data_IF_798139181242
#
_entry.id   IF_798139181242
#
_cell.length_a   1.000
_cell.length_b   1.000
_cell.length_c   1.000
_cell.angle_alpha   90.00
_cell.angle_beta   90.00
_cell.angle_gamma   90.00
#
_symmetry.space_group_name_H-M   'P 1'
#
loop_
_entity.id
_entity.type
_entity.pdbx_description
1 polymer ?
#
# COMPACT_ATOMS: atom_id res chain seq x y z
N UNK A 1 10.65 13.32 -14.29
CA UNK A 1 9.76 14.24 -13.82
C UNK A 1 8.16 13.30 -13.83
N UNK A 2 7.67 13.18 -13.27
CA UNK A 2 6.64 12.37 -13.48
C UNK A 2 5.47 13.40 -13.84
N UNK A 3 4.27 13.34 -14.82
CA UNK A 3 3.53 14.44 -15.31
C UNK A 3 2.25 14.27 -14.17
N UNK A 4 2.12 14.84 -13.01
CA UNK A 4 0.88 14.63 -12.23
C UNK A 4 -0.58 15.46 -13.44
N UNK A 5 -0.77 14.39 -14.26
CA UNK A 5 -1.60 14.86 -15.48
C UNK A 5 -3.12 14.83 -14.42
N UNK A 6 -3.54 14.89 -13.18
CA UNK A 6 -4.56 15.44 -12.13
C UNK A 6 -3.88 16.14 -11.17
N UNK A 7 -4.01 17.18 -10.78
CA UNK A 7 -3.68 18.25 -9.21
C UNK A 7 -4.45 17.24 -8.31
N UNK A 8 -4.42 15.91 -8.14
CA UNK A 8 -4.45 15.06 -6.75
C UNK A 8 -4.12 16.20 -5.66
N UNK A 9 -5.12 16.81 -4.72
CA UNK A 9 -4.72 17.37 -3.62
C UNK A 9 -3.97 16.18 -2.44
N UNK A 10 -3.10 17.07 -1.62
CA UNK A 10 -2.16 16.23 -0.66
C UNK A 10 -2.90 15.47 0.15
N UNK A 11 -4.28 15.50 0.47
CA UNK A 11 -5.45 14.73 1.17
C UNK A 11 -5.39 13.43 0.40
N UNK A 12 -6.26 13.79 -0.74
CA UNK A 12 -6.02 12.70 -1.14
C UNK A 12 -5.29 11.85 -2.12
N UNK A 13 -4.23 12.53 -2.43
CA UNK A 13 -2.80 11.38 -2.57
C UNK A 13 -2.65 10.64 -1.15
N UNK A 14 -2.56 11.20 0.11
CA UNK A 14 -2.40 10.70 0.99
C UNK A 14 -3.90 9.44 1.49
N UNK A 15 -4.68 9.52 1.09
CA UNK A 15 -5.85 8.25 1.22
C UNK A 15 -5.64 7.68 -0.29
N UNK A 16 -5.25 8.27 -1.22
CA UNK A 16 -4.93 6.73 -2.48
C UNK A 16 -3.60 5.62 -2.27
N UNK A 17 -2.59 6.14 -1.57
CA UNK A 17 -1.36 6.00 -0.64
C UNK A 17 -1.85 4.77 0.50
N UNK A 18 -2.91 5.79 0.62
CA UNK A 18 -3.10 4.09 1.77
C UNK A 18 -3.52 3.44 1.71
N UNK A 19 -5.09 3.61 0.76
CA UNK A 19 -5.84 2.69 0.13
C UNK A 19 -4.78 1.39 -0.53
N UNK A 20 -4.60 2.25 -1.52
CA UNK A 20 -3.46 1.05 -2.51
C UNK A 20 -2.09 0.14 -1.18
N UNK A 21 -2.07 0.50 -0.57
CA UNK A 21 -1.23 0.32 0.50
C UNK A 21 -1.94 -1.13 1.50
N UNK A 22 -2.94 -0.42 1.88
CA UNK A 22 -4.33 -1.19 2.28
C UNK A 22 -4.16 -3.09 1.45
N UNK A 23 -4.41 -2.25 -0.02
CA UNK A 23 -4.61 -4.08 -0.77
C UNK A 23 -3.31 -4.35 -1.20
N UNK A 24 -2.52 -3.76 -0.71
CA UNK A 24 -1.10 -4.53 -0.98
C UNK A 24 -0.68 -5.54 -0.05
N UNK A 25 -1.05 -4.81 1.67
CA UNK A 25 -1.02 -6.08 2.62
C UNK A 25 -2.10 -7.16 2.59
N UNK A 26 -3.13 -6.63 2.01
CA UNK A 26 -4.35 -7.79 1.94
C UNK A 26 -3.79 -8.44 1.02
N UNK A 27 -2.59 -8.31 -0.47
CA UNK A 27 -2.88 -9.19 -0.86
C UNK A 27 -1.54 -10.37 -0.43
N UNK A 28 -0.86 -9.65 0.76
CA UNK A 28 0.46 -10.85 1.69
C UNK A 28 -0.32 -10.98 2.50
N UNK A 29 -1.69 -10.92 3.11
CA UNK A 29 -2.16 -11.31 4.26
C UNK A 29 -1.46 -12.90 4.96
N UNK A 30 -1.40 -13.61 4.26
CA UNK A 30 -1.05 -14.85 4.75
C UNK A 30 0.27 -15.10 5.95
N UNK A 31 0.95 -13.79 4.93
CA UNK A 31 2.54 -13.64 5.01
C UNK A 31 2.46 -12.96 6.48
N UNK A 32 1.72 -12.00 6.46
CA UNK A 32 1.25 -11.07 7.21
C UNK A 32 0.74 -12.06 8.68
N UNK A 33 -0.06 -13.12 8.70
CA UNK A 33 -0.21 -13.06 9.61
C UNK A 33 0.58 -14.32 10.00
N UNK A 34 1.70 -14.79 9.29
CA UNK A 34 3.01 -15.20 10.41
C UNK A 34 4.19 -14.56 11.32
N UNK A 35 3.55 -13.50 10.47
CA UNK A 35 4.27 -12.20 11.19
C UNK A 35 3.74 -12.04 12.65
N UNK A 36 1.89 -11.49 12.84
CA UNK A 36 1.25 -11.57 13.81
C UNK A 36 1.45 -12.65 14.53
N UNK A 37 1.82 -14.02 14.48
CA UNK A 37 1.87 -15.10 15.00
C UNK A 37 2.48 -15.15 15.73
N UNK A 38 4.31 -14.74 15.34
CA UNK A 38 5.61 -14.55 16.15
C UNK A 38 5.73 -13.39 17.08
N UNK A 39 4.90 -11.95 16.80
CA UNK A 39 4.74 -11.15 16.99
C UNK A 39 4.29 -10.93 18.24
N UNK A 40 3.19 -11.71 18.29
CA UNK A 40 1.92 -11.98 19.12
C UNK A 40 2.39 -12.30 20.85
N UNK A 41 3.19 -13.23 20.95
CA UNK A 41 4.00 -13.67 22.19
C UNK A 41 5.43 -12.45 22.79
N UNK A 42 6.07 -11.48 21.49
CA UNK A 42 7.13 -10.97 22.16
C UNK A 42 6.98 -9.60 21.62
N UNK A 43 7.32 -8.66 22.50
CA UNK A 43 6.77 -6.72 22.39
C UNK A 43 8.49 -6.20 22.25
N UNK A 44 9.55 -6.81 22.87
CA UNK A 44 10.73 -6.71 22.66
C UNK A 44 11.38 -7.30 21.92
N UNK A 45 11.70 -8.54 21.52
CA UNK A 45 12.68 -9.04 20.87
C UNK A 45 12.25 -9.31 19.51
N UNK A 46 11.06 -8.77 18.94
CA UNK A 46 10.27 -9.02 17.67
C UNK A 46 11.17 -9.41 16.64
N UNK A 47 12.31 -7.87 16.18
CA UNK A 47 12.81 -7.44 15.37
C UNK A 47 13.88 -8.15 15.34
N UNK A 48 14.74 -9.25 16.06
CA UNK A 48 15.26 -10.58 15.97
C UNK A 48 14.83 -11.51 15.76
N UNK A 49 13.97 -11.72 16.49
CA UNK A 49 13.08 -13.44 16.56
C UNK A 49 12.11 -13.44 15.40
N UNK A 50 11.39 -12.72 14.93
CA UNK A 50 10.85 -12.80 13.53
C UNK A 50 11.73 -12.26 12.28
N UNK A 51 12.74 -11.96 12.11
CA UNK A 51 13.57 -11.41 11.20
C UNK A 51 12.95 -12.49 10.54
N UNK A 52 12.68 -13.61 10.02
CA UNK A 52 12.31 -14.27 8.90
C UNK A 52 10.96 -13.93 8.28
N UNK A 53 10.30 -13.93 9.23
CA UNK A 53 8.84 -13.67 8.70
C UNK A 53 8.73 -12.73 8.09
N UNK A 54 9.54 -11.40 8.67
CA UNK A 54 9.47 -9.87 8.13
C UNK A 54 10.31 -9.61 7.02
N UNK A 55 11.05 -10.61 7.05
CA UNK A 55 11.84 -10.71 5.23
C UNK A 55 10.51 -11.39 4.31
N UNK A 56 10.20 -11.98 4.82
CA UNK A 56 8.95 -12.76 3.84
C UNK A 56 8.08 -11.85 3.53
N UNK A 57 7.51 -10.58 4.73
CA UNK A 57 6.88 -9.84 4.11
C UNK A 57 7.14 -8.82 3.40
N UNK A 58 8.35 -8.68 3.85
CA UNK A 58 9.50 -8.12 3.02
C UNK A 58 8.96 -8.29 1.56
N UNK A 59 9.53 -9.13 1.13
CA UNK A 59 9.37 -9.60 -0.30
C UNK A 59 8.35 -9.69 -0.95
N UNK A 60 7.61 -10.31 -0.17
CA UNK A 60 5.66 -10.08 -0.78
C UNK A 60 5.51 -8.72 -1.26
N UNK A 61 5.81 -7.33 -0.24
CA UNK A 61 5.44 -6.03 -0.59
C UNK A 61 6.10 -5.42 -1.76
N UNK A 62 7.74 -5.84 -1.58
CA UNK A 62 8.26 -5.43 -2.94
C UNK A 62 7.74 -5.95 -3.84
N UNK A 63 7.18 -7.47 -4.28
CA UNK A 63 6.35 -8.36 -5.87
C UNK A 63 5.43 -7.44 -5.76
N UNK A 64 4.84 -7.03 -4.67
CA UNK A 64 3.54 -6.03 -5.07
C UNK A 64 3.83 -4.76 -5.41
N UNK A 65 5.11 -4.11 -5.79
CA UNK A 65 5.67 -3.33 -6.07
C UNK A 65 5.22 -2.36 -4.85
N UNK A 66 5.60 -2.48 -3.60
CA UNK A 66 5.45 -1.39 -2.31
C UNK A 66 6.86 -1.45 -1.93
N UNK A 67 7.38 -0.47 -2.41
CA UNK A 67 8.88 0.26 -1.73
C UNK A 67 8.57 0.22 -0.41
N UNK A 68 9.22 -0.67 0.70
CA UNK A 68 9.16 -0.52 1.87
C UNK A 68 9.88 0.90 2.51
N UNK A 69 10.09 1.66 1.82
CA UNK A 69 10.35 3.16 2.29
C UNK A 69 9.68 4.09 2.12
N UNK A 70 8.36 3.99 1.45
CA UNK A 70 7.23 5.16 1.53
C UNK A 70 7.26 5.65 0.07
N UNK A 71 8.04 4.88 -0.85
CA UNK A 71 7.88 5.04 -2.29
C UNK A 71 7.12 3.89 -2.88
N UNK A 72 5.86 4.08 -3.36
CA UNK A 72 5.31 3.04 -3.82
C UNK A 72 5.33 3.28 -5.81
N UNK A 73 5.81 2.16 -6.03
CA UNK A 73 5.84 2.09 -7.62
C UNK A 73 5.07 3.05 -8.43
N UNK A 74 6.00 3.91 -9.31
CA UNK A 74 5.28 4.48 -10.14
C UNK A 74 3.89 3.86 -11.24
N UNK A 75 3.98 3.10 -11.91
CA UNK A 75 2.72 1.99 -12.08
C UNK A 75 2.06 1.38 -11.39
N UNK A 76 2.10 1.31 -10.20
CA UNK A 76 1.02 0.91 -8.76
C UNK A 76 0.16 2.00 -9.01
N UNK A 77 1.02 3.16 -8.46
CA UNK A 77 0.55 4.64 -7.99
C UNK A 77 -0.25 4.76 -9.38
N UNK A 78 0.04 5.13 -10.27
CA UNK A 78 -0.99 5.00 -11.96
C UNK A 78 -1.67 4.23 -11.74
N UNK A 79 -1.79 2.90 -11.88
CA UNK A 79 -3.49 2.13 -11.88
C UNK A 79 -3.74 2.75 -10.90
N UNK A 80 -3.83 3.06 -9.49
CA UNK A 80 -4.55 3.70 -8.65
C UNK A 80 -5.07 4.98 -9.09
N UNK A 81 -4.36 5.90 -9.22
CA UNK A 81 -5.13 7.18 -10.17
C UNK A 81 -6.11 7.40 -10.73
N UNK A 82 -5.80 6.36 -11.50
CA UNK A 82 -6.80 6.23 -13.04
C UNK A 82 -8.43 5.74 -12.38
N UNK A 83 -8.11 4.48 -11.24
CA UNK A 83 -9.38 4.37 -10.63
C UNK A 83 -10.50 5.21 -10.11
N UNK A 84 -9.63 6.18 -8.94
CA UNK A 84 -9.62 7.32 -8.60
C UNK A 84 -10.39 7.94 -9.37
N UNK A 85 -9.78 8.19 -10.10
CA UNK A 85 -10.13 9.85 -10.98
C UNK A 85 -11.26 9.37 -11.69
N UNK A 86 -11.34 7.87 -12.48
CA UNK A 86 -12.93 7.57 -12.44
C UNK A 86 -13.93 7.73 -11.60
N UNK A 87 -13.61 7.46 -10.76
CA UNK A 87 -14.72 7.22 -9.16
C UNK A 87 -15.48 8.67 -9.42
N UNK A 88 -14.22 9.63 -9.09
CA UNK A 88 -14.50 11.03 -8.82
C UNK A 88 -15.31 11.78 -9.88
N UNK A 89 -15.18 11.68 -11.24
CA UNK A 89 -15.75 11.98 -12.60
C UNK A 89 -17.28 11.16 -12.55
N UNK A 90 -17.18 10.42 -12.22
CA UNK A 90 -18.62 9.76 -11.68
C UNK A 90 -19.40 10.21 -10.86
N UNK A 91 -19.46 10.99 -9.45
CA UNK A 91 -19.64 11.57 -8.71
C UNK A 91 -19.59 13.10 -8.95
N UNK A 92 -19.17 13.32 -9.95
CA UNK A 92 -19.42 14.99 -9.95
C UNK A 92 -20.41 14.88 -11.21
N UNK A 93 -20.77 13.73 -11.57
CA UNK A 93 -21.40 13.70 -12.94
C UNK A 93 -23.13 13.42 -12.29
N UNK A 94 -23.14 12.64 -11.42
CA UNK A 94 -24.69 12.51 -10.67
C UNK A 94 -24.92 13.73 -9.46
N UNK A 95 -23.69 14.82 -9.88
CA UNK A 95 -24.60 16.14 -8.76
C UNK A 95 -24.79 17.62 -9.63
N UNK A 96 -24.50 17.16 -11.10
CA UNK A 96 -24.94 18.30 -12.22
C UNK A 96 -26.25 17.70 -12.34
#
# INVERSE_FOLDING_TARGET
MSEKSAVLSNREYDKLVKEVRSRAFKACDDVVQEFVKCSHNRVLSVAWACREQNTKLYNCLLEQCVATNGSMSDKVVEAAEKEFLAKRNEQHAGRA
#
